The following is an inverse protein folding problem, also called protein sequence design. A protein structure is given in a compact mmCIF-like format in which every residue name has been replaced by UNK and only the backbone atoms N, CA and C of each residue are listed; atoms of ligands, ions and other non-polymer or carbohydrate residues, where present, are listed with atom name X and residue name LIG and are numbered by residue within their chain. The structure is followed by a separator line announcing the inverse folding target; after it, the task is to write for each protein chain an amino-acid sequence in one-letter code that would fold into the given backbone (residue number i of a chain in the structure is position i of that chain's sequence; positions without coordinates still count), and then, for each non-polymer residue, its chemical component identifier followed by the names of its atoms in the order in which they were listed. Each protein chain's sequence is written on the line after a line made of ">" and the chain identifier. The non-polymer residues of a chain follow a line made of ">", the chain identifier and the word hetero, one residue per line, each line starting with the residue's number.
data_IF_030241226019
#
_entry.id   IF_030241226019
#
_cell.length_a   1.000
_cell.length_b   1.000
_cell.length_c   1.000
_cell.angle_alpha   90.00
_cell.angle_beta   90.00
_cell.angle_gamma   90.00
#
_symmetry.space_group_name_H-M   'P 1'
#
loop_
_entity.id
_entity.type
_entity.pdbx_description
1 polymer ?
#
# COMPACT_ATOMS: atom_id res chain seq x y z
N UNK A 1 9.31 25.15 24.50
CA UNK A 1 8.61 23.66 23.89
C UNK A 1 9.30 23.15 22.84
N UNK A 2 10.30 22.46 23.21
CA UNK A 2 11.65 21.72 22.39
C UNK A 2 10.79 20.72 21.13
N UNK A 3 10.80 21.32 19.80
CA UNK A 3 10.39 20.50 18.73
C UNK A 3 11.32 19.64 18.79
N UNK A 4 11.06 18.26 18.96
CA UNK A 4 11.82 16.86 19.00
C UNK A 4 12.06 16.80 17.37
N UNK A 5 13.11 16.69 16.95
CA UNK A 5 13.74 16.24 15.52
C UNK A 5 12.77 14.82 15.34
N UNK A 6 11.78 14.46 14.97
CA UNK A 6 11.52 13.07 14.71
C UNK A 6 12.69 12.20 13.40
N UNK A 7 13.31 11.37 13.81
CA UNK A 7 13.73 10.80 12.88
C UNK A 7 13.08 10.45 11.62
N UNK A 8 13.17 10.09 10.68
CA UNK A 8 12.79 9.68 9.06
C UNK A 8 12.10 8.32 9.41
N UNK A 9 12.33 7.27 10.31
CA UNK A 9 12.42 5.79 10.39
C UNK A 9 10.78 6.22 11.76
N UNK A 10 10.72 7.02 12.68
CA UNK A 10 10.03 7.08 13.48
C UNK A 10 8.87 7.89 12.67
N UNK A 11 9.05 8.75 11.74
CA UNK A 11 7.69 9.28 10.96
C UNK A 11 7.19 7.93 10.14
N UNK A 12 7.95 7.53 9.20
CA UNK A 12 7.27 5.90 8.34
C UNK A 12 6.47 5.01 9.51
N UNK A 13 7.21 4.43 10.23
CA UNK A 13 6.76 4.01 12.01
C UNK A 13 5.16 4.49 12.09
N UNK A 14 4.89 6.13 12.18
CA UNK A 14 3.57 6.74 12.48
C UNK A 14 2.80 6.41 11.47
N UNK A 15 3.09 6.88 10.37
CA UNK A 15 2.48 6.88 8.87
C UNK A 15 2.04 5.48 8.70
N UNK A 16 2.60 4.45 9.09
CA UNK A 16 2.48 2.86 8.86
C UNK A 16 1.27 2.61 9.86
N UNK A 17 1.43 2.77 11.33
CA UNK A 17 -0.03 2.66 11.99
C UNK A 17 -1.09 3.38 11.56
N UNK A 18 -1.30 4.86 11.42
CA UNK A 18 -2.60 5.56 10.74
C UNK A 18 -2.56 4.92 9.56
N UNK A 19 -2.01 4.44 8.60
CA UNK A 19 -2.90 3.57 7.74
C UNK A 19 -3.26 2.12 7.61
N UNK A 20 -2.67 1.27 8.66
CA UNK A 20 -2.93 0.38 9.49
C UNK A 20 -4.41 0.25 10.01
N UNK A 21 -4.45 1.80 10.67
CA UNK A 21 -5.90 2.21 11.50
C UNK A 21 -7.10 2.19 10.52
N UNK A 22 -6.54 3.39 9.40
CA UNK A 22 -7.97 3.56 8.02
C UNK A 22 -8.19 2.06 7.66
N UNK A 23 -6.87 1.32 7.37
CA UNK A 23 -6.92 -0.19 6.77
C UNK A 23 -8.28 -1.15 7.36
N UNK A 24 -7.80 -0.70 8.52
CA UNK A 24 -8.76 -1.44 10.21
C UNK A 24 -9.89 -0.94 10.20
N UNK A 25 -10.44 0.13 9.83
CA UNK A 25 -12.18 0.91 9.74
C UNK A 25 -12.73 0.40 8.42
N UNK A 26 -12.35 0.39 7.15
CA UNK A 26 -12.54 -0.27 6.18
C UNK A 26 -12.74 -2.03 6.53
N UNK A 27 -11.83 -2.90 6.93
CA UNK A 27 -11.89 -4.02 6.74
C UNK A 27 -12.81 -4.45 7.52
N UNK A 28 -13.32 -3.96 9.13
CA UNK A 28 -14.66 -3.86 9.76
C UNK A 28 -15.70 -3.94 9.17
N UNK A 29 -15.96 -2.63 8.48
CA UNK A 29 -16.98 -1.96 7.31
C UNK A 29 -17.38 -3.89 6.31
N UNK A 30 -16.31 -4.06 6.00
CA UNK A 30 -16.67 -5.33 4.70
C UNK A 30 -16.71 -6.40 5.93
N UNK A 31 -16.67 -6.99 6.80
CA UNK A 31 -16.73 -7.71 7.37
C UNK A 31 -19.00 -7.89 8.36
N UNK A 32 -18.63 -5.96 8.22
CA UNK A 32 -20.22 -6.14 8.80
C UNK A 32 -21.02 -5.95 7.57
N UNK A 33 -21.03 -5.80 6.40
CA UNK A 33 -21.46 -6.05 5.10
C UNK A 33 -21.79 -7.59 5.01
N UNK A 34 -20.42 -8.16 5.32
CA UNK A 34 -20.49 -9.60 4.85
C UNK A 34 -21.55 -10.46 5.85
N UNK A 35 -21.13 -9.63 7.05
CA UNK A 35 -22.33 -10.58 8.44
C UNK A 35 -23.69 -10.44 7.86
N UNK A 36 -24.23 -8.95 7.57
CA UNK A 36 -25.59 -8.17 7.20
C UNK A 36 -25.75 -9.62 6.10
N UNK A 37 -25.49 -10.18 5.17
CA UNK A 37 -25.77 -10.72 3.87
C UNK A 37 -25.95 -12.21 4.81
N UNK A 38 -25.01 -12.75 4.88
CA UNK A 38 -25.23 -13.77 6.32
C UNK A 38 -26.98 -13.63 6.85
N UNK A 39 -26.95 -12.58 7.74
CA UNK A 39 -28.36 -12.45 8.53
C UNK A 39 -29.27 -12.81 7.61
N UNK A 40 -29.86 -12.54 6.42
CA UNK A 40 -30.82 -12.34 5.34
C UNK A 40 -30.67 -13.76 5.33
N UNK A 41 -30.15 -14.84 4.47
CA UNK A 41 -30.35 -15.81 5.02
C UNK A 41 -31.06 -16.64 5.72
N UNK A 42 -31.22 -16.48 6.95
CA UNK A 42 -32.01 -16.29 8.04
C UNK A 42 -32.95 -15.93 8.16
N UNK A 43 -33.17 -15.29 7.53
CA UNK A 43 -34.73 -14.10 7.23
C UNK A 43 -35.42 -15.03 6.54
N UNK A 44 -36.83 -15.14 6.79
CA UNK A 44 -38.34 -15.61 5.90
C UNK A 44 -38.17 -14.50 4.01
N UNK A 45 -37.41 -13.58 4.08
CA UNK A 45 -37.71 -12.93 2.96
C UNK A 45 -36.40 -14.29 2.03
N UNK A 46 -35.48 -14.45 2.07
CA UNK A 46 -34.60 -15.50 2.07
C UNK A 46 -35.63 -16.75 1.00
N UNK A 47 -36.50 -17.34 2.10
CA UNK A 47 -37.29 -18.30 1.48
C UNK A 47 -38.11 -17.53 0.20
N UNK A 48 -38.20 -16.72 -0.39
CA UNK A 48 -39.29 -16.35 -1.50
C UNK A 48 -38.45 -15.59 -1.98
N UNK A 49 -37.15 -16.06 -2.61
CA UNK A 49 -36.20 -15.71 -3.39
C UNK A 49 -36.01 -16.98 -4.73
N UNK A 50 -36.32 -16.88 -5.79
CA UNK A 50 -36.46 -17.80 -6.62
C UNK A 50 -35.24 -18.57 -7.24
N UNK A 51 -34.80 -19.94 -7.48
CA UNK A 51 -34.14 -20.67 -7.47
C UNK A 51 -32.68 -19.69 -8.16
N UNK A 52 -32.79 -19.16 -9.30
CA UNK A 52 -31.94 -17.85 -9.57
C UNK A 52 -30.75 -17.01 -8.82
N UNK A 53 -32.27 -16.52 -8.04
CA UNK A 53 -31.65 -15.32 -7.07
C UNK A 53 -31.07 -16.06 -5.78
N UNK A 54 -31.16 -17.51 -5.39
CA UNK A 54 -30.65 -17.98 -4.21
C UNK A 54 -29.07 -18.08 -4.72
N UNK A 55 -29.09 -18.73 -5.72
CA UNK A 55 -27.58 -19.30 -6.57
C UNK A 55 -26.44 -17.59 -6.49
N UNK A 56 -27.64 -16.64 -6.85
CA UNK A 56 -26.23 -15.38 -7.18
C UNK A 56 -26.29 -15.14 -5.87
N UNK A 57 -27.16 -15.30 -4.58
CA UNK A 57 -26.88 -14.42 -3.43
C UNK A 57 -25.83 -15.30 -2.59
N UNK A 58 -25.80 -17.13 -3.21
CA UNK A 58 -24.75 -17.93 -2.15
C UNK A 58 -23.50 -17.89 -3.25
N UNK A 59 -23.15 -17.37 -4.33
CA UNK A 59 -22.06 -16.97 -4.87
C UNK A 59 -21.68 -15.22 -4.29
N UNK A 60 -22.63 -15.07 -3.61
CA UNK A 60 -22.46 -13.16 -3.30
C UNK A 60 -21.32 -13.68 -1.98
N UNK A 61 -22.12 -14.92 -1.34
CA UNK A 61 -22.12 -14.74 0.29
C UNK A 61 -20.43 -15.57 0.26
N UNK A 62 -20.26 -16.30 -0.78
CA UNK A 62 -18.90 -17.09 -0.92
C UNK A 62 -17.94 -16.10 -1.50
N UNK A 63 -18.12 -14.70 -2.05
CA UNK A 63 -17.40 -14.06 -2.59
C UNK A 63 -16.85 -13.14 -1.58
N UNK A 64 -17.54 -12.67 -0.58
CA UNK A 64 -17.51 -11.90 0.91
C UNK A 64 -16.65 -12.48 1.92
N UNK A 65 -17.01 -13.93 2.22
CA UNK A 65 -16.15 -14.72 2.83
C UNK A 65 -14.94 -14.71 1.85
N UNK A 66 -14.57 -15.24 0.60
CA UNK A 66 -13.61 -15.23 0.32
C UNK A 66 -12.33 -13.84 -0.13
N UNK A 67 -13.57 -12.71 -0.04
CA UNK A 67 -12.51 -11.24 0.08
C UNK A 67 -12.32 -11.01 1.34
N UNK A 68 -13.09 -11.48 2.61
CA UNK A 68 -12.91 -11.16 3.61
C UNK A 68 -11.20 -12.30 4.40
N UNK A 69 -11.37 -13.03 3.85
CA UNK A 69 -10.00 -14.05 4.05
C UNK A 69 -9.02 -13.37 3.10
N UNK A 70 -9.15 -12.57 1.69
CA UNK A 70 -8.12 -12.27 1.17
C UNK A 70 -7.47 -11.08 1.83
N UNK A 71 -8.48 -10.16 2.27
CA UNK A 71 -8.24 -8.99 3.00
C UNK A 71 -7.54 -8.85 4.37
N UNK A 72 -7.89 -9.63 4.86
CA UNK A 72 -7.14 -10.64 6.19
C UNK A 72 -6.19 -10.73 6.08
N UNK A 73 -5.27 -11.60 4.88
CA UNK A 73 -4.11 -11.93 4.43
C UNK A 73 -2.83 -11.03 4.76
N UNK A 74 -3.08 -10.01 4.42
CA UNK A 74 -1.45 -9.38 4.97
C UNK A 74 -1.25 -9.24 6.39
N UNK A 75 -2.28 -8.88 6.98
CA UNK A 75 -1.67 -9.08 8.30
C UNK A 75 -1.42 -10.06 8.74
N UNK A 76 -2.17 -11.04 8.21
CA UNK A 76 -1.53 -12.72 8.78
C UNK A 76 -0.74 -13.01 8.40
N UNK A 77 -0.29 -12.61 7.22
CA UNK A 77 1.42 -12.59 6.68
C UNK A 77 2.42 -11.76 6.90
N UNK A 78 2.06 -10.91 7.16
CA UNK A 78 2.61 -10.06 8.24
C UNK A 78 3.24 -10.85 9.35
N UNK A 79 2.46 -11.17 10.44
CA UNK A 79 2.69 -11.53 11.56
C UNK A 79 3.31 -13.13 11.52
N UNK A 80 3.20 -13.70 10.28
CA UNK A 80 3.80 -15.03 10.14
C UNK A 80 4.92 -15.06 9.52
N UNK A 81 5.35 -13.74 8.77
CA UNK A 81 7.01 -13.51 8.14
C UNK A 81 7.66 -12.69 9.34
N UNK A 82 7.05 -11.78 10.04
CA UNK A 82 7.99 -11.64 10.88
C UNK A 82 9.23 -12.24 12.00
N UNK A 83 10.13 -12.54 11.27
CA UNK A 83 10.84 -13.74 12.12
C UNK A 83 11.79 -14.46 10.45
N UNK A 84 11.43 -14.36 9.46
CA UNK A 84 11.62 -14.94 8.22
C UNK A 84 12.07 -14.21 7.52
N UNK A 85 13.71 -14.71 6.88
CA UNK A 85 14.55 -13.44 5.87
C UNK A 85 14.28 -13.45 4.56
N UNK A 86 12.82 -13.79 4.55
CA UNK A 86 12.50 -14.07 3.14
C UNK A 86 11.77 -12.49 2.43
N UNK A 87 12.39 -11.82 2.12
CA UNK A 87 11.73 -10.11 2.33
C UNK A 87 11.24 -9.72 0.62
N UNK A 88 11.44 -10.39 -0.03
CA UNK A 88 11.13 -10.22 -1.61
C UNK A 88 9.74 -11.18 -1.95
N UNK A 89 9.48 -11.95 -1.95
CA UNK A 89 8.38 -13.11 -2.22
C UNK A 89 7.15 -12.81 -1.36
N UNK A 90 7.19 -12.59 -0.20
CA UNK A 90 6.45 -11.47 0.55
C UNK A 90 5.31 -11.11 -0.20
N UNK A 91 6.08 -10.16 -0.14
CA UNK A 91 5.57 -8.74 -0.76
C UNK A 91 4.61 -8.75 -2.26
N UNK A 92 4.82 -9.94 -2.84
CA UNK A 92 4.27 -10.54 -4.20
C UNK A 92 2.93 -11.19 -3.70
N UNK A 93 3.05 -12.18 -2.92
CA UNK A 93 2.10 -12.76 -1.85
C UNK A 93 1.11 -11.89 -1.35
N UNK A 94 1.51 -10.70 -0.90
CA UNK A 94 0.48 -9.64 -0.26
C UNK A 94 -0.04 -8.95 -1.26
N UNK A 95 0.90 -8.77 -2.20
CA UNK A 95 0.37 -7.69 -3.23
C UNK A 95 -1.15 -8.55 -3.30
N UNK A 96 -0.65 -10.19 -4.36
CA UNK A 96 -1.50 -10.73 -5.13
C UNK A 96 -3.00 -10.79 -4.26
N UNK A 97 -2.81 -11.40 -3.08
CA UNK A 97 -4.07 -11.39 -2.16
C UNK A 97 -4.87 -10.23 -1.73
N UNK A 98 -4.05 -9.08 -1.91
CA UNK A 98 -4.66 -7.45 -1.99
C UNK A 98 -5.52 -7.43 -2.92
N UNK A 99 -5.59 -7.31 -4.22
CA UNK A 99 -5.82 -7.86 -5.46
C UNK A 99 -6.86 -8.70 -5.51
N UNK A 100 -6.79 -9.83 -5.51
CA UNK A 100 -7.81 -10.79 -4.92
C UNK A 100 -9.03 -10.23 -4.45
N UNK A 101 -8.53 -9.78 -3.31
CA UNK A 101 -9.69 -9.39 -1.96
C UNK A 101 -10.73 -8.23 -2.66
N UNK A 102 -10.07 -7.31 -3.45
CA UNK A 102 -10.77 -5.96 -4.46
C UNK A 102 -11.54 -6.86 -5.16
N UNK A 103 -11.06 -7.52 -6.05
CA UNK A 103 -11.74 -8.74 -7.11
C UNK A 103 -12.92 -8.85 -6.61
N UNK A 104 -12.69 -9.40 -5.68
CA UNK A 104 -13.97 -10.50 -4.65
C UNK A 104 -14.80 -9.64 -3.49
N UNK A 105 -14.48 -8.34 -3.37
CA UNK A 105 -15.61 -7.85 -2.96
C UNK A 105 -16.03 -6.75 -3.83
N UNK A 106 -15.47 -6.40 -5.45
CA UNK A 106 -16.57 -5.81 -5.89
C UNK A 106 -17.57 -7.17 -6.59
N UNK A 107 -17.23 -8.46 -6.77
CA UNK A 107 -17.80 -9.63 -6.89
C UNK A 107 -19.52 -9.60 -6.12
N UNK A 108 -18.50 -9.57 -4.95
CA UNK A 108 -19.54 -9.46 -3.82
C UNK A 108 -20.49 -8.14 -4.09
N UNK A 109 -20.51 -6.84 -4.14
CA UNK A 109 -20.99 -6.16 -3.76
C UNK A 109 -21.70 -5.74 -5.39
N UNK A 110 -21.75 -6.26 -6.06
CA UNK A 110 -21.89 -6.45 -7.43
C UNK A 110 -23.20 -7.40 -7.36
N UNK A 111 -22.85 -8.30 -6.88
CA UNK A 111 -24.39 -9.55 -7.01
C UNK A 111 -25.31 -9.23 -5.72
N UNK A 112 -24.50 -9.14 -4.69
CA UNK A 112 -25.57 -8.30 -3.53
C UNK A 112 -26.47 -7.20 -4.17
N UNK A 113 -26.18 -6.79 -4.81
CA UNK A 113 -27.08 -5.36 -5.35
C UNK A 113 -27.92 -6.01 -6.41
N UNK A 114 -27.08 -6.92 -7.53
CA UNK A 114 -27.96 -7.51 -8.26
C UNK A 114 -29.55 -8.30 -7.84
N UNK A 115 -29.14 -9.15 -6.80
CA UNK A 115 -30.02 -9.78 -5.97
C UNK A 115 -31.03 -8.88 -5.35
N UNK A 116 -30.86 -7.76 -4.45
CA UNK A 116 -31.70 -6.73 -4.10
C UNK A 116 -32.75 -6.36 -5.15
N UNK A 117 -31.76 -5.86 -6.33
CA UNK A 117 -32.42 -4.85 -7.46
C UNK A 117 -33.59 -6.01 -8.08
N UNK A 118 -33.23 -7.36 -8.48
CA UNK A 118 -34.08 -7.97 -9.20
C UNK A 118 -35.29 -8.72 -8.28
N UNK A 119 -35.36 -8.46 -7.15
CA UNK A 119 -36.56 -8.37 -6.55
C UNK A 119 -37.14 -7.07 -6.78
N UNK A 120 -36.95 -5.73 -6.55
CA UNK A 120 -37.46 -4.84 -6.33
C UNK A 120 -38.02 -4.42 -7.66
N UNK A 121 -37.15 -4.35 -8.91
CA UNK A 121 -37.21 -3.85 -9.82
C UNK A 121 -37.76 -4.28 -10.97
N UNK A 122 -37.08 -5.89 -11.54
CA UNK A 122 -37.27 -6.51 -12.36
C UNK A 122 -35.54 -6.82 -13.03
N UNK A 123 -35.51 -7.96 -13.69
CA UNK A 123 -34.17 -8.62 -14.26
C UNK A 123 -33.07 -7.57 -14.83
N UNK A 124 -33.77 -6.63 -16.05
CA UNK A 124 -33.20 -5.97 -16.72
C UNK A 124 -32.71 -4.08 -16.06
N UNK A 125 -33.19 -4.09 -15.39
CA UNK A 125 -33.22 -2.92 -14.57
C UNK A 125 -31.63 -2.96 -13.61
N UNK A 126 -32.31 -4.17 -12.79
CA UNK A 126 -30.95 -4.72 -11.68
C UNK A 126 -29.58 -5.55 -12.67
N UNK A 127 -29.90 -5.92 -13.60
CA UNK A 127 -28.56 -5.74 -14.60
C UNK A 127 -28.11 -4.41 -14.88
N UNK A 128 -28.95 -3.14 -15.26
CA UNK A 128 -27.79 -2.13 -15.99
C UNK A 128 -27.71 -1.04 -14.61
N UNK A 129 -28.07 -1.09 -13.64
CA UNK A 129 -28.03 -0.78 -12.19
C UNK A 129 -26.63 -1.27 -11.73
N UNK A 130 -26.72 -2.57 -11.48
CA UNK A 130 -25.72 -3.26 -11.43
C UNK A 130 -24.09 -3.27 -11.80
N UNK A 131 -24.30 -3.43 -13.35
CA UNK A 131 -23.42 -2.80 -14.40
C UNK A 131 -22.70 -1.66 -14.20
N UNK A 132 -23.39 -0.95 -13.81
CA UNK A 132 -23.17 0.60 -13.73
C UNK A 132 -22.07 1.17 -12.93
N UNK A 133 -22.43 0.21 -11.27
CA UNK A 133 -21.91 0.29 -10.48
C UNK A 133 -20.58 -0.21 -10.28
N UNK A 134 -20.67 -1.84 -10.63
CA UNK A 134 -19.73 -2.61 -10.97
C UNK A 134 -18.56 -1.50 -11.64
N UNK A 135 -18.94 -1.14 -12.95
CA UNK A 135 -17.91 -0.07 -13.75
C UNK A 135 -17.64 1.20 -12.94
N UNK A 136 -18.29 1.76 -12.02
CA UNK A 136 -18.42 2.38 -10.97
C UNK A 136 -16.49 1.96 -10.10
N UNK A 137 -17.18 1.34 -9.51
CA UNK A 137 -16.59 1.27 -8.39
C UNK A 137 -14.87 0.38 -9.35
N UNK A 138 -15.21 -0.67 -10.18
CA UNK A 138 -13.57 -0.77 -10.75
C UNK A 138 -12.83 0.43 -11.42
N UNK A 139 -13.87 1.42 -11.82
CA UNK A 139 -12.80 2.60 -11.93
C UNK A 139 -12.50 3.17 -11.15
N UNK A 140 -13.03 3.41 -10.02
CA UNK A 140 -12.52 4.21 -8.76
C UNK A 140 -11.58 3.46 -7.77
N UNK A 141 -11.44 2.22 -8.23
CA UNK A 141 -10.26 1.44 -7.60
C UNK A 141 -8.91 1.12 -8.47
N UNK A 142 -9.34 0.85 -10.01
CA UNK A 142 -8.05 0.44 -10.97
C UNK A 142 -7.41 1.99 -11.21
N UNK A 143 -8.25 3.02 -11.58
CA UNK A 143 -7.67 4.67 -11.81
C UNK A 143 -6.14 4.99 -11.38
N UNK A 144 -6.77 5.05 -9.64
CA UNK A 144 -5.45 4.84 -8.78
C UNK A 144 -4.11 4.04 -8.86
N UNK A 145 -4.54 2.78 -9.03
CA UNK A 145 -3.43 1.76 -9.28
C UNK A 145 -2.97 2.21 -10.52
N UNK A 146 -3.40 2.35 -11.40
CA UNK A 146 -3.12 2.68 -13.02
C UNK A 146 -2.35 3.63 -13.16
N UNK A 147 -2.78 4.68 -12.25
CA UNK A 147 -2.18 6.09 -12.55
C UNK A 147 -0.93 6.11 -11.73
N UNK A 148 -0.44 5.07 -10.61
CA UNK A 148 0.31 5.46 -9.54
C UNK A 148 1.54 4.85 -10.18
N UNK A 149 1.31 3.34 -11.18
CA UNK A 149 2.00 2.72 -11.77
C UNK A 149 2.89 3.25 -13.40
N UNK A 150 1.81 4.10 -13.57
CA UNK A 150 3.06 5.11 -14.66
C UNK A 150 3.67 5.92 -14.63
N UNK A 151 3.52 6.91 -13.08
CA UNK A 151 4.51 7.91 -12.54
C UNK A 151 5.14 6.77 -12.47
N UNK A 152 5.52 5.64 -11.97
CA UNK A 152 6.66 4.82 -11.35
C UNK A 152 7.42 4.50 -12.77
N UNK A 153 6.69 4.51 -13.44
CA UNK A 153 7.74 4.46 -15.15
C UNK A 153 8.03 5.85 -16.00
N UNK A 154 8.06 7.18 -15.50
CA UNK A 154 8.63 8.52 -15.80
C UNK A 154 9.71 8.53 -14.60
N UNK A 155 9.64 8.32 -13.77
CA UNK A 155 10.60 8.44 -12.45
C UNK A 155 12.03 8.13 -13.16
N UNK A 156 11.84 6.26 -13.59
CA UNK A 156 13.19 5.98 -13.99
C UNK A 156 13.28 6.28 -15.00
N UNK A 157 13.38 7.08 -15.93
CA UNK A 157 13.95 7.87 -17.01
C UNK A 157 14.23 8.85 -17.07
N UNK A 158 13.88 9.91 -15.53
CA UNK A 158 14.60 11.13 -15.10
C UNK A 158 16.11 10.32 -14.43
N UNK A 159 15.84 9.50 -14.08
CA UNK A 159 17.51 9.32 -12.97
C UNK A 159 18.50 8.42 -14.45
N UNK A 160 17.81 8.07 -15.72
CA UNK A 160 18.99 7.46 -16.63
C UNK A 160 19.26 8.68 -17.95
N UNK A 161 19.60 9.79 -17.07
CA UNK A 161 20.03 10.55 -17.83
C UNK A 161 21.68 10.61 -17.47
N UNK A 162 22.41 10.08 -18.47
CA UNK A 162 23.42 10.28 -18.89
C UNK A 162 24.63 11.43 -19.10
N UNK A 163 25.80 11.41 -18.65
CA UNK A 163 27.04 11.89 -18.59
C UNK A 163 26.94 13.22 -17.22
N UNK A 164 27.98 12.74 -16.64
CA UNK A 164 29.37 13.51 -16.81
C UNK A 164 29.04 14.53 -17.63
N UNK A 165 29.62 15.67 -18.36
CA UNK A 165 29.76 16.54 -18.91
C UNK A 165 30.95 17.08 -18.72
N UNK A 166 32.07 16.42 -18.34
CA UNK A 166 33.45 16.71 -18.32
C UNK A 166 34.11 17.15 -19.83
N UNK A 167 33.35 18.57 -19.86
CA UNK A 167 33.98 19.58 -21.30
C UNK A 167 33.54 20.81 -20.68
N UNK A 168 34.63 21.72 -20.00
CA UNK A 168 34.29 22.50 -19.98
C UNK A 168 35.40 23.24 -19.00
N UNK A 169 36.39 23.31 -19.04
CA UNK A 169 38.01 23.63 -18.66
C UNK A 169 37.86 24.71 -18.07
N UNK A 170 38.21 24.40 -16.82
CA UNK A 170 38.89 25.55 -15.72
C UNK A 170 40.35 24.61 -15.30
N UNK A 171 40.96 25.54 -15.87
CA UNK A 171 42.89 25.55 -15.82
C UNK A 171 42.76 25.32 -14.37
N UNK A 172 43.38 24.45 -13.63
CA UNK A 172 43.90 24.64 -11.99
C UNK A 172 45.38 25.16 -12.67
N UNK A 173 45.91 25.99 -11.97
CA UNK A 173 46.99 26.70 -11.73
C UNK A 173 48.03 26.09 -11.20
N UNK A 174 49.03 25.37 -11.51
CA UNK A 174 49.84 24.82 -11.29
C UNK A 174 51.21 25.80 -11.05
N UNK A 175 50.76 26.65 -9.49
CA UNK A 175 52.39 27.35 -8.91
C UNK A 175 52.91 26.33 -8.36
N UNK A 176 54.38 26.14 -8.58
CA UNK A 176 55.59 25.53 -8.40
C UNK A 176 56.27 26.14 -7.12
N UNK A 177 56.31 25.12 -6.73
CA UNK A 177 57.42 24.72 -5.57
C UNK A 177 58.37 26.07 -5.35
N UNK A 178 58.05 26.64 -3.59
CA UNK A 178 58.95 27.05 -3.04
C UNK A 178 59.60 26.57 -1.94
N UNK A 179 60.47 25.19 -1.85
CA UNK A 179 61.58 25.57 -0.81
C UNK A 179 60.81 25.88 0.67
N UNK A 180 60.49 25.41 1.78
CA UNK A 180 61.51 25.14 2.80
C UNK A 180 61.72 23.93 4.04
N UNK A 181 62.94 23.74 4.09
CA UNK A 181 63.62 22.34 4.69
C UNK A 181 63.72 22.96 6.26
N UNK A 182 63.62 21.98 6.64
CA UNK A 182 63.60 21.77 8.40
C UNK A 182 62.64 22.43 9.47
N UNK A 183 62.40 22.09 10.19
CA UNK A 183 62.87 20.97 11.21
C UNK A 183 61.74 20.33 12.25
N UNK A 184 61.53 18.85 12.49
CA UNK A 184 60.97 18.82 13.89
C UNK A 184 62.69 18.66 15.06
N UNK A 185 62.31 18.58 16.57
CA UNK A 185 61.19 19.06 17.67
C UNK A 185 61.84 19.49 18.19
N UNK A 186 61.61 20.48 19.74
CA UNK A 186 61.71 20.71 20.81
C UNK A 186 60.72 20.64 21.54
N UNK A 187 61.07 19.28 22.74
CA UNK A 187 60.51 19.28 24.04
C UNK A 187 61.08 19.63 24.94
N UNK A 188 61.30 20.64 24.70
CA UNK A 188 62.24 21.60 26.05
C UNK A 188 62.35 22.85 26.47
N UNK A 189 60.74 23.24 26.47
CA UNK A 189 60.53 24.55 27.03
C UNK A 189 59.29 24.81 28.19
N UNK A 190 58.41 23.94 28.68
CA UNK A 190 57.32 24.37 29.05
C UNK A 190 57.03 23.37 30.33
N UNK A 191 58.21 22.15 30.65
CA UNK A 191 58.41 21.93 32.13
C UNK A 191 59.50 22.43 32.92
N UNK A 192 59.54 23.99 32.99
CA UNK A 192 60.24 24.73 33.89
C UNK A 192 60.11 25.85 34.09
N UNK A 193 58.24 26.89 33.84
CA UNK A 193 58.63 27.26 34.84
C UNK A 193 57.40 27.25 34.72
N UNK A 194 57.03 27.69 36.37
CA UNK A 194 55.91 27.77 37.23
C UNK A 194 55.89 26.83 38.34
N UNK A 195 56.89 26.20 39.08
CA UNK A 195 56.65 25.84 40.63
C UNK A 195 57.41 27.48 40.61
N UNK A 196 56.72 28.21 41.71
CA UNK A 196 57.04 29.01 42.35
C UNK A 196 56.03 29.45 43.42
#
# INVERSE_FOLDING_TARGET
>A
MGQRLETCDERADRLWLELMHEVRVVLTAVQLLFAFLLAVAFTPAYGRLGDTDRLLYLLCLLCGAAATAALTGPVALHRLVTGLRLKSETVAWASRLVAAGLVLLLAMTSLGLLVVLRQVTGPVTALLLGASLSVWCALCWGVPAFLLRRRSRSRRMSWAAPEVSEAGGARVPERGTATSRASLPAEARERQAGRG
#
